data_IF_956450101672
#
_entry.id   IF_956450101672
#
_cell.length_a   1.000
_cell.length_b   1.000
_cell.length_c   1.000
_cell.angle_alpha   90.00
_cell.angle_beta   90.00
_cell.angle_gamma   90.00
#
_symmetry.space_group_name_H-M   'P 1'
#
loop_
_entity.id
_entity.type
_entity.pdbx_description
1 polymer ?
#
# COMPACT_ATOMS: atom_id res chain seq x y z
N UNK A 1 7.65 -20.09 16.31
CA UNK A 1 7.45 -21.04 15.04
C UNK A 1 5.89 -20.24 14.84
N UNK A 2 5.54 -19.45 13.71
CA UNK A 2 4.65 -19.04 13.83
C UNK A 2 3.05 -20.50 13.43
N UNK A 3 2.16 -20.28 14.14
CA UNK A 3 1.40 -21.88 14.28
C UNK A 3 0.66 -21.72 12.73
N UNK A 4 0.58 -23.06 12.60
CA UNK A 4 -0.01 -23.06 10.81
C UNK A 4 -1.82 -23.19 11.40
N UNK A 5 -2.13 -22.85 9.79
CA UNK A 5 -3.50 -23.40 10.61
C UNK A 5 -3.68 -25.33 10.69
N UNK A 6 -5.14 -25.65 11.94
CA UNK A 6 -5.12 -26.90 11.53
C UNK A 6 -6.71 -27.58 10.94
N UNK A 7 -6.66 -28.38 10.65
CA UNK A 7 -8.23 -28.68 10.23
C UNK A 7 -9.05 -29.11 12.05
N UNK A 8 -8.14 -28.87 12.64
CA UNK A 8 -9.17 -28.72 14.26
C UNK A 8 -9.30 -27.17 14.28
N UNK A 9 -9.13 -26.00 13.88
CA UNK A 9 -9.67 -24.63 13.91
C UNK A 9 -10.66 -24.72 13.37
N UNK A 10 -10.69 -25.64 11.79
CA UNK A 10 -12.13 -25.43 11.42
C UNK A 10 -13.39 -25.89 12.51
N UNK A 11 -12.85 -27.20 12.87
CA UNK A 11 -14.17 -28.19 13.92
C UNK A 11 -14.20 -27.44 15.33
N UNK A 12 -13.23 -26.38 15.64
CA UNK A 12 -13.68 -25.70 17.01
C UNK A 12 -14.44 -24.84 16.74
N UNK A 13 -14.31 -23.88 15.52
CA UNK A 13 -14.43 -22.76 14.76
C UNK A 13 -15.93 -23.31 14.52
N UNK A 14 -16.61 -24.31 13.94
CA UNK A 14 -18.02 -24.94 13.50
C UNK A 14 -18.91 -25.28 14.54
N UNK A 15 -17.90 -25.87 15.87
CA UNK A 15 -18.95 -26.01 17.10
C UNK A 15 -19.31 -25.09 17.92
N UNK A 16 -18.45 -24.10 17.92
CA UNK A 16 -18.87 -22.76 18.30
C UNK A 16 -19.61 -21.90 17.78
N UNK A 17 -20.62 -22.28 16.75
CA UNK A 17 -21.21 -21.33 15.61
C UNK A 17 -22.55 -22.02 16.64
N UNK A 18 -23.63 -20.84 16.95
CA UNK A 18 -25.11 -21.72 17.36
C UNK A 18 -26.44 -21.93 16.41
N UNK A 19 -25.37 -21.79 14.84
CA UNK A 19 -26.62 -22.54 14.15
C UNK A 19 -26.11 -24.03 14.04
N UNK A 20 -25.14 -24.79 14.46
CA UNK A 20 -24.62 -25.36 13.79
C UNK A 20 -24.43 -26.23 15.31
N UNK A 21 -25.19 -27.83 15.10
CA UNK A 21 -24.84 -28.98 16.51
C UNK A 21 -24.07 -29.56 16.50
N UNK A 22 -23.24 -29.97 15.29
CA UNK A 22 -22.29 -30.90 15.43
C UNK A 22 -21.19 -30.39 14.21
N UNK A 23 -20.27 -30.30 14.53
CA UNK A 23 -19.01 -29.96 13.03
C UNK A 23 -17.73 -31.41 13.17
N UNK A 24 -18.00 -32.13 12.37
CA UNK A 24 -17.12 -33.23 12.11
C UNK A 24 -15.90 -33.22 11.00
N UNK A 25 -14.87 -33.07 11.27
CA UNK A 25 -13.91 -32.89 10.83
C UNK A 25 -12.95 -34.46 10.35
N UNK A 26 -13.40 -34.65 8.86
CA UNK A 26 -12.79 -35.88 8.49
C UNK A 26 -11.14 -36.06 8.21
N UNK A 27 -10.54 -36.86 8.05
CA UNK A 27 -9.05 -37.09 8.00
C UNK A 27 -9.02 -36.80 6.10
N UNK A 28 -9.86 -36.70 5.49
CA UNK A 28 -10.15 -36.46 3.82
C UNK A 28 -9.94 -35.00 3.41
N UNK A 29 -10.45 -33.99 4.63
CA UNK A 29 -10.47 -32.58 4.58
C UNK A 29 -11.63 -32.26 4.44
N UNK A 30 -12.50 -33.02 4.71
CA UNK A 30 -13.78 -32.82 4.09
C UNK A 30 -14.41 -32.66 6.36
N UNK A 31 -15.09 -31.11 5.78
CA UNK A 31 -16.30 -30.64 7.31
C UNK A 31 -17.87 -31.23 6.98
N UNK A 32 -18.50 -32.03 7.79
CA UNK A 32 -19.84 -32.32 7.43
C UNK A 32 -20.31 -31.51 9.04
N UNK A 33 -21.24 -30.26 8.61
CA UNK A 33 -22.02 -29.51 9.41
C UNK A 33 -23.13 -29.85 9.39
N UNK A 34 -23.68 -30.34 10.92
CA UNK A 34 -25.02 -30.51 11.04
C UNK A 34 -25.74 -29.25 11.67
N UNK A 35 -26.51 -28.79 11.05
CA UNK A 35 -27.45 -27.67 11.25
C UNK A 35 -28.34 -27.94 12.56
N UNK A 36 -28.56 -26.97 13.09
CA UNK A 36 -29.99 -27.03 14.21
C UNK A 36 -31.30 -27.20 13.84
N UNK A 37 -31.55 -27.09 12.31
CA UNK A 37 -32.84 -27.67 11.36
C UNK A 37 -33.12 -29.01 10.55
N UNK A 38 -31.84 -29.47 11.44
CA UNK A 38 -31.89 -30.77 10.57
C UNK A 38 -30.99 -31.09 9.43
N UNK A 39 -30.33 -30.26 8.77
CA UNK A 39 -29.94 -29.57 7.45
C UNK A 39 -28.25 -30.39 7.70
N UNK A 40 -28.08 -31.11 6.97
CA UNK A 40 -26.51 -31.18 6.77
C UNK A 40 -25.41 -30.61 5.62
N UNK A 41 -24.24 -29.97 5.64
CA UNK A 41 -23.49 -29.41 4.51
C UNK A 41 -22.28 -30.22 4.55
N UNK A 42 -21.94 -30.51 3.45
CA UNK A 42 -20.10 -30.91 3.51
C UNK A 42 -19.68 -30.18 2.66
N UNK A 43 -18.43 -29.37 3.54
CA UNK A 43 -17.54 -28.49 2.91
C UNK A 43 -16.16 -29.25 2.88
N UNK A 44 -15.25 -28.92 1.65
CA UNK A 44 -13.71 -29.03 1.83
C UNK A 44 -13.09 -28.12 1.89
N UNK A 45 -12.00 -28.38 3.03
CA UNK A 45 -11.17 -27.87 4.03
C UNK A 45 -9.79 -27.76 3.10
N UNK A 46 -9.42 -26.38 2.54
CA UNK A 46 -8.23 -26.54 1.82
C UNK A 46 -7.34 -25.46 2.54
N UNK A 47 -6.48 -26.36 3.26
CA UNK A 47 -5.10 -25.58 4.33
C UNK A 47 -3.92 -24.75 3.56
N UNK A 48 -4.21 -23.40 3.35
CA UNK A 48 -3.09 -22.46 3.22
C UNK A 48 -1.92 -22.47 4.10
N UNK A 49 -0.69 -22.39 3.64
CA UNK A 49 0.55 -22.12 4.73
C UNK A 49 0.60 -20.40 4.94
N UNK A 50 0.40 -19.85 3.96
CA UNK A 50 0.70 -17.94 4.40
C UNK A 50 -1.14 -17.85 3.85
N UNK A 51 -1.56 -16.27 3.84
CA UNK A 51 -2.71 -15.91 3.80
C UNK A 51 -2.19 -14.84 2.34
N UNK A 52 -1.13 -14.99 1.77
CA UNK A 52 -1.16 -14.05 0.61
C UNK A 52 -1.55 -13.73 -0.86
N UNK A 53 -1.90 -13.12 -1.52
CA UNK A 53 -2.64 -12.99 -2.64
C UNK A 53 -2.16 -14.66 -3.89
N UNK A 54 -1.02 -14.61 -3.97
CA UNK A 54 -0.15 -15.31 -4.93
C UNK A 54 -0.82 -16.77 -4.48
N UNK A 55 -0.72 -17.23 -3.07
CA UNK A 55 -0.78 -18.59 -2.65
C UNK A 55 -2.42 -18.85 -2.69
N UNK A 56 -3.21 -18.19 -2.54
CA UNK A 56 -4.70 -18.23 -2.38
C UNK A 56 -5.25 -18.53 -3.49
N UNK A 57 -4.96 -17.67 -5.07
CA UNK A 57 -4.90 -17.39 -5.98
C UNK A 57 -4.56 -19.26 -6.78
N UNK A 58 -3.41 -19.66 -6.52
CA UNK A 58 -2.86 -20.64 -6.68
C UNK A 58 -4.02 -21.91 -5.97
N UNK A 59 -4.37 -22.05 -4.80
CA UNK A 59 -5.14 -22.51 -3.84
C UNK A 59 -6.53 -23.21 -4.51
N UNK A 60 -6.99 -21.41 -5.07
CA UNK A 60 -8.43 -21.76 -6.09
C UNK A 60 -8.16 -22.18 -7.26
N UNK A 61 -7.37 -22.23 -8.01
CA UNK A 61 -6.77 -22.66 -8.81
C UNK A 61 -7.08 -24.45 -9.11
N UNK A 62 -5.73 -25.01 -7.69
CA UNK A 62 -6.02 -26.47 -7.46
C UNK A 62 -7.22 -27.17 -7.26
N UNK A 63 -8.30 -25.93 -6.89
CA UNK A 63 -9.18 -26.79 -5.85
C UNK A 63 -10.51 -27.11 -7.24
N UNK A 64 -10.31 -28.72 -6.77
CA UNK A 64 -11.95 -29.59 -7.79
C UNK A 64 -13.23 -28.55 -7.30
N UNK A 65 -13.97 -28.17 -8.36
CA UNK A 65 -15.38 -27.53 -8.69
C UNK A 65 -16.20 -28.55 -8.22
N UNK A 66 -15.67 -30.04 -7.30
CA UNK A 66 -17.22 -30.80 -7.01
C UNK A 66 -17.85 -30.04 -5.46
N UNK A 67 -17.32 -29.62 -5.35
CA UNK A 67 -17.94 -29.38 -3.89
C UNK A 67 -17.34 -27.65 -3.51
N UNK A 68 -18.45 -27.26 -2.37
CA UNK A 68 -17.93 -25.76 -1.90
C UNK A 68 -17.03 -26.16 -0.88
N UNK A 69 -15.92 -25.09 -1.18
CA UNK A 69 -14.28 -25.28 -0.57
C UNK A 69 -14.40 -24.08 0.30
N UNK A 70 -13.57 -24.00 1.52
CA UNK A 70 -13.27 -23.17 2.50
C UNK A 70 -11.69 -23.72 2.72
N UNK A 71 -10.58 -22.32 2.28
CA UNK A 71 -9.41 -21.92 2.83
C UNK A 71 -9.15 -21.57 4.18
N UNK A 72 -8.24 -22.48 4.58
CA UNK A 72 -7.99 -22.26 6.17
C UNK A 72 -6.44 -21.45 6.12
N UNK A 73 -6.34 -20.27 6.78
CA UNK A 73 -5.17 -19.50 6.46
C UNK A 73 -5.05 -19.01 7.57
N UNK A 74 -3.79 -18.88 8.62
CA UNK A 74 -2.70 -18.15 9.59
C UNK A 74 -3.56 -16.53 9.08
N UNK A 75 -3.89 -15.80 8.36
CA UNK A 75 -4.28 -14.43 8.31
C UNK A 75 -4.88 -14.18 6.94
N UNK A 76 -5.89 -13.79 6.75
CA UNK A 76 -6.73 -13.68 5.48
C UNK A 76 -6.83 -11.67 5.59
N UNK A 77 -5.84 -11.47 4.18
CA UNK A 77 -6.33 -9.94 4.06
C UNK A 77 -7.85 -9.23 3.07
N UNK A 78 -7.62 -8.31 3.87
CA UNK A 78 -9.18 -7.52 2.79
C UNK A 78 -9.44 -7.62 1.30
N UNK A 79 -7.73 -7.49 0.43
CA UNK A 79 -8.00 -8.37 -1.14
C UNK A 79 -7.69 -9.30 -0.92
N UNK A 80 -7.19 -10.36 -0.32
CA UNK A 80 -7.38 -11.73 -0.22
C UNK A 80 -9.07 -12.76 0.16
N UNK A 81 -9.40 -11.89 0.99
CA UNK A 81 -10.97 -11.97 1.35
C UNK A 81 -11.66 -11.91 0.09
N UNK A 82 -11.81 -10.89 -0.64
CA UNK A 82 -12.09 -10.31 -1.77
C UNK A 82 -12.05 -11.32 -3.00
N UNK A 83 -10.50 -11.60 -3.09
CA UNK A 83 -10.43 -12.95 -4.37
C UNK A 83 -11.21 -13.92 -3.58
N UNK A 84 -11.36 -14.74 -2.32
CA UNK A 84 -11.99 -15.69 -2.38
C UNK A 84 -13.32 -15.38 -2.38
N UNK A 85 -14.04 -14.20 -2.11
CA UNK A 85 -15.84 -14.30 -2.50
C UNK A 85 -16.22 -14.30 -3.84
N UNK A 86 -14.80 -13.33 -4.55
CA UNK A 86 -15.40 -13.51 -6.31
C UNK A 86 -14.91 -14.74 -6.86
N UNK A 87 -14.52 -15.49 -6.12
CA UNK A 87 -14.05 -16.85 -6.61
C UNK A 87 -15.16 -18.16 -6.11
N UNK A 88 -16.19 -17.43 -5.33
CA UNK A 88 -17.44 -18.38 -4.66
C UNK A 88 -16.94 -19.37 -3.80
N UNK A 89 -15.46 -19.10 -3.09
CA UNK A 89 -14.60 -19.92 -2.00
C UNK A 89 -14.81 -19.40 -0.66
N UNK A 90 -14.88 -20.24 0.43
CA UNK A 90 -15.02 -19.82 1.77
C UNK A 90 -13.70 -19.41 2.44
N UNK A 91 -13.23 -18.52 3.36
CA UNK A 91 -12.44 -18.60 4.36
C UNK A 91 -12.48 -18.57 5.83
N UNK A 92 -11.34 -19.18 6.41
CA UNK A 92 -11.55 -19.35 7.67
C UNK A 92 -9.77 -18.53 8.13
N UNK A 93 -9.69 -17.68 9.08
CA UNK A 93 -8.01 -17.64 9.40
C UNK A 93 -8.07 -18.00 11.41
N UNK A 94 -6.78 -17.96 11.65
CA UNK A 94 -6.23 -18.15 12.91
C UNK A 94 -7.14 -16.84 13.56
N UNK A 95 -7.65 -15.87 13.82
CA UNK A 95 -8.34 -15.22 14.91
C UNK A 95 -9.89 -15.11 14.68
N UNK A 96 -10.68 -16.01 13.77
CA UNK A 96 -11.36 -16.63 13.82
C UNK A 96 -12.46 -15.12 12.55
N UNK A 97 -11.71 -14.94 11.85
CA UNK A 97 -12.28 -13.84 10.83
C UNK A 97 -12.94 -14.86 9.77
N UNK A 98 -13.66 -14.59 8.81
CA UNK A 98 -14.74 -16.00 8.09
C UNK A 98 -15.72 -15.22 7.09
N UNK A 99 -15.55 -16.00 6.19
CA UNK A 99 -16.46 -16.01 5.17
C UNK A 99 -16.97 -17.27 4.79
N UNK A 100 -18.24 -17.58 4.85
CA UNK A 100 -18.96 -18.66 4.29
C UNK A 100 -20.05 -18.66 3.87
N UNK A 101 -20.36 -18.45 2.36
CA UNK A 101 -21.78 -18.56 2.02
C UNK A 101 -22.14 -19.66 0.61
N UNK A 102 -23.22 -20.72 1.49
CA UNK A 102 -23.01 -21.93 0.86
C UNK A 102 -24.40 -22.50 1.26
N UNK A 103 -25.30 -22.67 0.04
CA UNK A 103 -26.73 -23.07 0.61
C UNK A 103 -27.41 -22.34 1.25
N UNK A 104 -27.75 -22.93 2.19
CA UNK A 104 -28.94 -22.03 3.52
C UNK A 104 -27.89 -21.68 4.60
N UNK A 105 -26.31 -21.83 4.39
CA UNK A 105 -25.47 -21.26 5.67
C UNK A 105 -24.44 -19.81 4.54
N UNK A 106 -25.10 -19.07 5.84
CA UNK A 106 -24.22 -17.47 5.75
C UNK A 106 -23.29 -17.33 6.93
N UNK A 107 -22.36 -17.07 7.24
CA UNK A 107 -21.49 -16.58 8.06
C UNK A 107 -20.45 -15.52 7.44
N UNK A 108 -20.49 -14.29 8.30
CA UNK A 108 -19.25 -13.44 8.14
C UNK A 108 -19.08 -13.12 9.61
N UNK A 109 -17.72 -12.99 9.91
CA UNK A 109 -17.25 -12.33 10.93
C UNK A 109 -15.95 -11.64 10.16
N UNK A 110 -15.43 -10.54 11.14
CA UNK A 110 -14.56 -9.57 10.71
C UNK A 110 -14.79 -8.70 11.93
N UNK A 111 -12.87 -8.52 11.24
CA UNK A 111 -12.74 -7.30 12.89
C UNK A 111 -11.75 -7.82 14.00
N UNK A 112 -11.73 -9.48 13.90
CA UNK A 112 -11.15 -9.79 14.85
C UNK A 112 -9.27 -9.38 14.33
N UNK A 113 -8.79 -8.96 15.98
CA UNK A 113 -7.31 -8.89 15.48
C UNK A 113 -7.09 -10.05 15.17
N UNK A 114 -5.76 -10.33 14.48
CA UNK A 114 -5.07 -11.65 13.68
C UNK A 114 -3.37 -10.92 14.40
N UNK A 115 -2.91 -11.73 15.57
CA UNK A 115 -1.79 -11.59 15.71
C UNK A 115 -1.06 -12.65 14.71
N UNK A 116 -1.68 -13.11 13.83
CA UNK A 116 -0.26 -14.26 13.06
C UNK A 116 -0.56 -12.95 11.39
N UNK A 117 -1.07 -11.59 11.62
CA UNK A 117 -0.75 -11.25 10.34
C UNK A 117 0.61 -10.65 9.73
N UNK A 118 1.13 -10.86 9.05
CA UNK A 118 2.44 -10.71 8.27
C UNK A 118 2.95 -9.13 8.68
N UNK A 119 2.86 -8.68 9.92
CA UNK A 119 3.24 -7.64 9.69
C UNK A 119 4.29 -6.66 9.73
N UNK A 120 5.47 -7.82 9.80
CA UNK A 120 6.97 -7.36 9.43
C UNK A 120 7.16 -7.45 7.86
N UNK A 121 6.66 -8.36 6.87
CA UNK A 121 7.07 -7.66 5.71
C UNK A 121 6.74 -7.13 5.15
N UNK A 122 5.14 -6.42 5.48
CA UNK A 122 4.46 -5.59 4.37
C UNK A 122 4.75 -4.11 5.29
N UNK A 123 4.78 -3.83 6.21
CA UNK A 123 5.60 -2.78 6.90
C UNK A 123 6.91 -2.70 6.27
N UNK A 124 7.73 -3.53 6.56
CA UNK A 124 9.52 -3.47 6.11
C UNK A 124 9.68 -2.88 4.88
N UNK A 125 8.81 -2.86 3.52
CA UNK A 125 8.69 -2.29 2.47
C UNK A 125 8.42 -1.22 2.35
N UNK A 126 6.92 -0.80 3.23
CA UNK A 126 6.89 0.53 2.92
C UNK A 126 7.18 1.61 3.81
N UNK A 127 8.12 0.53 4.82
CA UNK A 127 8.39 1.91 5.88
C UNK A 127 9.36 2.54 5.94
N UNK A 128 9.37 3.78 6.60
CA UNK A 128 10.27 4.99 5.86
C UNK A 128 12.10 5.21 6.43
N UNK A 129 12.08 3.80 7.50
CA UNK A 129 13.35 3.33 7.69
C UNK A 129 13.77 2.57 6.10
N UNK A 130 13.17 2.13 5.36
CA UNK A 130 13.73 1.40 4.43
C UNK A 130 13.80 2.01 3.13
N UNK A 131 14.52 3.38 3.28
CA UNK A 131 15.30 4.07 1.89
C UNK A 131 15.15 3.04 0.70
N UNK A 132 15.94 2.16 0.84
CA UNK A 132 16.33 1.52 -0.22
C UNK A 132 15.34 0.90 -0.88
N UNK A 133 14.37 0.04 -0.05
CA UNK A 133 12.89 0.02 -0.34
C UNK A 133 12.58 0.87 -1.14
N UNK A 134 11.80 2.18 -0.56
CA UNK A 134 11.42 3.38 -1.25
C UNK A 134 11.88 3.22 -2.58
N UNK A 135 13.37 3.51 -2.86
CA UNK A 135 13.86 4.15 -3.94
C UNK A 135 13.48 2.87 -5.42
N UNK A 136 13.76 1.41 -4.57
CA UNK A 136 13.78 0.53 -5.95
C UNK A 136 12.38 0.44 -6.48
N UNK A 137 11.12 1.02 -5.44
CA UNK A 137 9.38 0.98 -5.81
C UNK A 137 9.01 2.28 -6.51
N UNK A 138 10.06 3.46 -6.15
CA UNK A 138 9.67 4.58 -7.02
C UNK A 138 10.22 4.45 -8.54
N UNK A 139 11.54 3.81 -8.68
CA UNK A 139 11.85 3.30 -10.30
C UNK A 139 11.03 2.33 -11.16
N UNK A 140 10.59 1.45 -9.99
CA UNK A 140 9.52 0.45 -10.51
C UNK A 140 8.22 1.19 -10.47
N UNK A 141 7.13 2.35 -10.11
CA UNK A 141 6.44 3.20 -10.22
C UNK A 141 6.42 4.32 -11.46
N UNK A 142 7.47 4.96 -12.10
CA UNK A 142 8.29 5.70 -13.11
C UNK A 142 8.07 5.17 -13.90
N UNK A 143 8.11 3.88 -14.45
CA UNK A 143 7.62 3.31 -15.88
C UNK A 143 6.91 1.73 -15.63
N UNK A 144 5.49 1.92 -15.14
CA UNK A 144 5.19 0.53 -14.81
C UNK A 144 4.94 -0.41 -16.39
N UNK A 145 5.20 -0.35 -17.82
CA UNK A 145 5.39 -0.72 -18.80
C UNK A 145 6.69 -1.54 -18.29
N UNK A 146 7.75 -0.78 -17.83
CA UNK A 146 9.12 -1.34 -18.00
C UNK A 146 9.41 -2.82 -17.40
N UNK A 147 9.67 -3.82 -18.10
CA UNK A 147 10.35 -5.08 -17.53
C UNK A 147 11.85 -4.77 -16.75
N UNK A 148 11.90 -5.25 -15.88
CA UNK A 148 13.38 -4.75 -15.30
C UNK A 148 14.12 -5.90 -14.68
N UNK A 149 15.42 -6.52 -15.25
CA UNK A 149 16.05 -7.39 -14.93
C UNK A 149 16.55 -6.82 -13.24
N UNK A 150 16.50 -8.01 -12.27
CA UNK A 150 16.97 -7.30 -11.28
C UNK A 150 18.42 -7.03 -11.39
N UNK A 151 19.09 -7.29 -11.87
CA UNK A 151 20.71 -6.37 -11.88
C UNK A 151 20.59 -4.94 -12.34
N UNK A 152 20.18 -4.68 -13.37
CA UNK A 152 19.74 -3.22 -13.98
C UNK A 152 18.64 -2.57 -12.75
N UNK A 153 17.86 -3.12 -12.08
CA UNK A 153 17.63 -2.61 -11.21
C UNK A 153 18.15 -1.97 -9.71
N UNK A 154 19.15 -3.29 -9.77
CA UNK A 154 19.85 -2.72 -8.22
C UNK A 154 21.01 -2.07 -8.75
N UNK A 155 21.14 -1.68 -9.77
CA UNK A 155 22.22 -1.15 -10.51
C UNK A 155 21.64 0.99 -10.27
N UNK A 156 20.32 0.53 -10.73
CA UNK A 156 19.11 1.94 -10.70
C UNK A 156 19.15 2.64 -9.46
N UNK A 157 19.11 1.86 -8.87
CA UNK A 157 18.68 1.85 -6.89
C UNK A 157 19.95 2.01 -6.55
N UNK A 158 21.48 2.16 -7.01
CA UNK A 158 22.04 1.89 -6.20
C UNK A 158 22.68 0.87 -5.18
N UNK A 159 22.02 -0.35 -5.17
CA UNK A 159 21.43 -1.16 -4.25
C UNK A 159 22.30 -2.71 -4.58
N UNK A 160 22.34 -3.56 -3.69
CA UNK A 160 22.39 -4.97 -4.00
C UNK A 160 21.60 -5.46 -4.51
N UNK A 161 21.89 -6.99 -4.88
CA UNK A 161 20.90 -7.53 -5.88
C UNK A 161 19.66 -8.03 -4.50
N UNK A 162 20.45 -8.51 -3.76
CA UNK A 162 19.89 -9.07 -2.13
C UNK A 162 18.87 -8.37 -2.00
N UNK A 163 18.93 -6.93 -1.74
CA UNK A 163 17.95 -5.80 -1.29
C UNK A 163 16.73 -5.51 -2.65
N UNK A 164 17.19 -5.53 -3.86
CA UNK A 164 15.93 -6.15 -5.00
C UNK A 164 15.31 -7.01 -4.59
N UNK A 165 16.19 -8.43 -4.54
CA UNK A 165 15.26 -9.59 -4.62
C UNK A 165 13.81 -9.41 -2.88
N UNK A 166 14.19 -8.82 -2.15
CA UNK A 166 13.37 -8.83 -1.09
C UNK A 166 12.19 -8.00 -1.65
N UNK A 167 12.27 -7.19 -2.25
CA UNK A 167 11.47 -5.75 -2.59
C UNK A 167 10.24 -7.16 -3.52
N UNK A 168 11.22 -8.10 -4.41
CA UNK A 168 10.66 -8.41 -5.13
C UNK A 168 9.78 -9.28 -4.62
N UNK A 169 10.08 -10.13 -4.18
CA UNK A 169 9.92 -11.35 -3.46
C UNK A 169 8.34 -10.80 -2.38
N UNK A 170 8.70 -9.98 -2.28
CA UNK A 170 7.28 -9.12 -1.75
C UNK A 170 6.23 -9.24 -2.48
N UNK A 171 6.62 -7.99 -3.72
CA UNK A 171 5.86 -7.83 -4.59
C UNK A 171 4.93 -9.17 -5.50
N UNK A 172 5.80 -9.73 -5.72
CA UNK A 172 5.32 -11.56 -6.19
C UNK A 172 4.09 -12.15 -5.13
N UNK A 173 4.77 -11.98 -3.88
CA UNK A 173 3.64 -12.73 -2.71
C UNK A 173 2.15 -11.55 -2.73
N UNK A 174 2.21 -10.23 -3.24
CA UNK A 174 1.23 -9.79 -3.10
C UNK A 174 0.71 -9.85 -4.43
N UNK A 175 1.13 -10.47 -5.66
CA UNK A 175 0.43 -10.25 -6.75
C UNK A 175 0.46 -8.96 -7.73
N UNK A 176 1.44 -8.27 -7.46
CA UNK A 176 1.55 -6.69 -7.81
C UNK A 176 2.71 -6.31 -9.20
N UNK A 177 3.52 -7.52 -9.08
CA UNK A 177 4.27 -7.67 -10.53
C UNK A 177 4.41 -9.10 -11.14
N UNK A 178 4.23 -9.32 -12.05
CA UNK A 178 4.73 -10.26 -12.97
C UNK A 178 6.30 -10.58 -13.15
N UNK A 179 6.28 -11.96 -13.05
CA UNK A 179 8.06 -12.77 -13.02
C UNK A 179 7.68 -13.43 -14.28
N UNK A 180 9.26 -12.90 -14.91
CA UNK A 180 8.96 -13.45 -16.58
C UNK A 180 10.87 -13.86 -16.44
N UNK A 181 11.01 -14.59 -17.13
CA UNK A 181 12.73 -14.99 -17.87
C UNK A 181 13.19 -13.65 -18.19
N UNK A 182 12.62 -12.81 -18.61
CA UNK A 182 13.44 -11.40 -18.77
C UNK A 182 13.55 -10.83 -17.76
N UNK A 183 12.32 -10.51 -16.39
CA UNK A 183 12.64 -9.99 -15.29
C UNK A 183 11.16 -9.74 -14.50
N UNK A 184 11.13 -8.55 -13.89
CA UNK A 184 10.12 -8.35 -13.25
C UNK A 184 9.21 -6.75 -14.13
N UNK A 185 8.07 -6.70 -14.09
CA UNK A 185 7.28 -6.14 -14.69
C UNK A 185 6.25 -5.72 -13.46
N UNK A 186 5.34 -3.96 -12.97
CA UNK A 186 4.55 -3.72 -12.42
C UNK A 186 3.07 -4.10 -13.20
N UNK A 187 2.54 -5.10 -12.33
CA UNK A 187 0.82 -5.31 -12.99
C UNK A 187 -0.10 -4.34 -12.47
N UNK A 188 -0.17 -4.47 -11.05
CA UNK A 188 -0.87 -3.62 -10.31
C UNK A 188 -0.62 -2.20 -9.43
N UNK A 189 0.00 -1.08 -10.23
CA UNK A 189 0.33 -0.13 -9.51
C UNK A 189 -0.69 0.12 -8.45
N UNK A 190 -1.62 0.48 -8.64
CA UNK A 190 -2.52 1.20 -8.20
C UNK A 190 -2.99 0.41 -7.08
N UNK A 191 -2.95 -0.63 -6.34
CA UNK A 191 -2.74 -1.56 -5.48
C UNK A 191 -1.28 -1.45 -4.38
N UNK A 192 -0.16 -1.40 -5.16
CA UNK A 192 0.98 -1.02 -4.57
C UNK A 192 1.24 0.57 -4.17
N UNK A 193 0.48 1.52 -4.46
CA UNK A 193 0.50 2.69 -4.21
C UNK A 193 -0.73 2.80 -3.12
N UNK A 194 -1.48 2.38 -2.78
CA UNK A 194 -2.51 2.26 -1.90
C UNK A 194 -2.17 2.00 -0.88
N UNK A 195 -1.55 0.56 -0.66
CA UNK A 195 -1.13 0.06 0.38
C UNK A 195 0.52 1.13 0.43
N UNK A 196 1.10 1.43 0.06
CA UNK A 196 2.34 2.71 0.76
C UNK A 196 1.75 3.11 1.10
N UNK A 197 0.89 4.20 1.01
CA UNK A 197 -0.08 5.42 1.70
C UNK A 197 -0.59 5.08 2.94
N UNK A 198 -1.73 3.91 3.07
CA UNK A 198 -1.07 3.38 4.57
C UNK A 198 -0.48 3.46 5.81
N UNK A 199 0.66 2.86 5.15
CA UNK A 199 1.73 2.70 6.14
C UNK A 199 1.99 4.33 6.05
N UNK A 200 2.49 5.03 4.88
CA UNK A 200 3.14 6.57 4.70
C UNK A 200 2.10 7.53 5.55
N UNK A 201 0.87 7.36 5.38
CA UNK A 201 0.04 8.30 6.31
C UNK A 201 0.17 8.21 8.07
N UNK A 202 0.24 7.19 8.38
CA UNK A 202 0.75 6.59 9.54
C UNK A 202 2.64 7.19 10.07
N UNK A 203 2.84 7.59 9.57
CA UNK A 203 4.28 8.18 9.28
C UNK A 203 4.41 9.83 9.72
N UNK A 204 4.83 10.13 10.69
CA UNK A 204 4.61 11.16 11.65
C UNK A 204 5.72 11.92 10.32
N UNK A 205 5.41 12.70 9.52
CA UNK A 205 6.13 13.53 9.29
C UNK A 205 6.45 14.79 9.60
N UNK A 206 7.95 15.52 9.92
CA UNK A 206 8.00 16.91 10.58
C UNK A 206 7.35 18.06 8.98
N UNK A 207 6.59 18.72 9.83
CA UNK A 207 5.55 19.66 8.66
C UNK A 207 5.93 20.71 9.72
N UNK A 208 6.50 21.95 9.29
CA UNK A 208 6.83 23.32 9.76
C UNK A 208 6.44 24.04 8.86
N UNK A 209 5.14 24.56 9.60
CA UNK A 209 4.21 26.00 8.98
C UNK A 209 4.96 27.30 9.45
N UNK A 210 4.53 28.29 8.24
CA UNK A 210 5.15 29.02 8.14
C UNK A 210 4.14 29.78 7.42
N UNK A 211 4.37 31.33 7.48
CA UNK A 211 3.56 32.25 6.80
C UNK A 211 4.25 33.12 6.16
N UNK A 212 3.58 33.74 5.13
CA UNK A 212 4.15 34.78 4.10
C UNK A 212 3.12 35.83 3.94
N UNK A 213 2.95 37.30 3.77
CA UNK A 213 2.11 38.04 2.89
C UNK A 213 2.09 38.14 1.45
N UNK A 214 3.19 37.28 1.05
CA UNK A 214 3.40 37.32 -0.57
C UNK A 214 2.49 36.27 -1.01
N UNK A 215 1.68 36.48 -2.50
CA UNK A 215 0.77 36.08 -2.85
C UNK A 215 1.65 34.21 -3.25
N UNK A 216 0.86 33.16 -3.22
CA UNK A 216 0.73 31.60 -3.06
C UNK A 216 1.77 31.61 -4.53
N UNK A 217 1.76 32.44 -5.93
CA UNK A 217 2.24 32.09 -7.11
C UNK A 217 4.06 32.83 -6.81
N UNK A 218 3.83 33.45 -6.32
CA UNK A 218 5.35 34.88 -6.05
C UNK A 218 6.36 33.56 -4.94
N UNK A 219 5.50 32.89 -4.07
CA UNK A 219 6.12 32.00 -2.88
C UNK A 219 6.45 30.65 -4.21
N UNK A 220 5.75 30.31 -4.84
CA UNK A 220 5.59 29.08 -5.57
C UNK A 220 6.88 28.97 -6.57
N UNK A 221 6.84 30.55 -7.45
CA UNK A 221 7.93 30.75 -8.44
C UNK A 221 9.79 30.76 -7.61
N UNK A 222 9.36 31.40 -6.53
CA UNK A 222 10.44 31.64 -5.72
C UNK A 222 11.17 30.44 -4.94
N UNK A 223 10.37 29.40 -4.77
CA UNK A 223 10.89 27.75 -4.24
C UNK A 223 11.58 27.56 -5.54
N UNK A 224 11.35 27.48 -6.55
CA UNK A 224 11.29 26.73 -8.01
C UNK A 224 12.86 27.27 -8.47
N UNK A 225 12.82 28.54 -7.63
CA UNK A 225 15.06 29.23 -8.16
C UNK A 225 15.47 28.95 -7.11
N UNK A 226 14.86 28.79 -6.43
CA UNK A 226 15.79 28.62 -5.00
C UNK A 226 17.08 27.37 -5.28
N UNK A 227 16.43 26.72 -5.99
CA UNK A 227 17.85 25.67 -6.27
C UNK A 227 18.98 26.42 -7.48
N UNK A 228 18.78 26.96 -8.39
CA UNK A 228 19.40 28.10 -9.17
C UNK A 228 20.13 28.87 -8.09
N UNK A 229 19.56 29.77 -7.83
CA UNK A 229 19.61 30.97 -6.94
C UNK A 229 21.22 30.41 -5.62
N UNK A 230 20.30 29.43 -5.00
CA UNK A 230 21.19 29.02 -3.63
C UNK A 230 21.51 27.79 -3.63
N UNK A 231 21.67 26.58 -4.39
CA UNK A 231 21.85 25.48 -4.44
C UNK A 231 20.68 24.74 -3.58
N UNK A 232 19.64 25.07 -3.05
CA UNK A 232 18.93 24.68 -1.94
C UNK A 232 17.56 23.61 -2.74
N UNK A 233 17.65 21.91 -2.90
CA UNK A 233 16.51 21.31 -3.52
C UNK A 233 15.62 21.98 -2.66
N UNK A 234 13.95 22.57 -3.36
CA UNK A 234 13.13 22.36 -2.58
C UNK A 234 11.87 22.13 -3.67
N UNK A 235 10.87 21.22 -3.46
CA UNK A 235 10.17 20.88 -4.41
C UNK A 235 8.55 21.04 -3.67
N UNK A 236 7.80 21.88 -4.72
CA UNK A 236 6.19 21.62 -4.99
C UNK A 236 5.59 20.37 -4.81
N UNK A 237 4.56 20.29 -3.46
CA UNK A 237 4.38 18.18 -3.28
C UNK A 237 3.26 18.75 -3.07
N UNK A 238 2.28 17.91 -2.57
CA UNK A 238 0.88 17.89 -2.09
C UNK A 238 -0.07 18.62 -2.84
N UNK A 239 -1.24 19.58 -2.21
CA UNK A 239 -2.06 20.18 -3.01
C UNK A 239 -0.72 21.30 -4.58
N UNK A 240 0.06 22.14 -3.98
CA UNK A 240 0.50 23.05 -4.47
C UNK A 240 1.33 22.14 -5.88
N UNK A 241 2.12 20.64 -5.82
CA UNK A 241 2.27 19.95 -6.74
C UNK A 241 1.84 19.20 -7.78
N UNK A 242 0.62 19.08 -6.96
CA UNK A 242 -0.75 18.31 -7.34
C UNK A 242 -1.12 18.81 -8.48
N UNK A 243 -1.63 19.62 -8.17
CA UNK A 243 -2.18 20.91 -9.62
C UNK A 243 -1.26 21.79 -10.60
N UNK A 244 -0.09 20.79 -9.89
CA UNK A 244 0.78 20.78 -11.58
C UNK A 244 0.50 20.02 -12.52
N UNK A 245 0.63 18.50 -11.87
CA UNK A 245 -0.12 17.71 -12.47
C UNK A 245 -1.41 17.76 -12.94
N UNK A 246 -2.33 17.44 -12.37
CA UNK A 246 -3.92 17.79 -12.80
C UNK A 246 -4.66 18.52 -11.74
N UNK A 247 -5.08 19.45 -12.49
CA UNK A 247 -5.66 20.81 -11.90
C UNK A 247 -7.28 20.66 -11.81
N UNK A 248 -7.27 19.39 -10.65
CA UNK A 248 -8.33 19.07 -10.17
C UNK A 248 -9.30 20.36 -9.25
N UNK A 249 -8.47 20.39 -8.26
CA UNK A 249 -8.93 21.94 -7.05
C UNK A 249 -8.24 22.80 -6.91
N UNK A 250 -8.72 23.50 -5.76
CA UNK A 250 -7.81 25.15 -5.63
C UNK A 250 -7.38 24.47 -4.46
N UNK A 251 -6.48 25.43 -3.90
CA UNK A 251 -5.57 25.33 -2.55
C UNK A 251 -5.32 26.50 -2.16
N UNK A 252 -5.04 26.91 -0.90
CA UNK A 252 -4.74 27.90 0.01
C UNK A 252 -3.54 28.12 0.50
N UNK A 253 -3.03 26.61 0.74
CA UNK A 253 -1.48 26.66 1.45
C UNK A 253 -0.14 26.34 0.42
N UNK A 254 0.91 27.06 0.34
CA UNK A 254 2.11 26.12 -0.79
C UNK A 254 2.43 25.01 0.52
N UNK A 255 3.09 23.95 -0.47
CA UNK A 255 3.18 22.15 0.46
C UNK A 255 4.58 22.26 -0.54
N UNK A 256 5.61 22.21 0.37
CA UNK A 256 6.91 21.67 -0.60
C UNK A 256 7.50 20.90 0.33
N UNK A 257 8.00 20.04 -0.31
CA UNK A 257 9.42 19.28 0.31
C UNK A 257 10.62 19.71 0.05
N UNK A 258 11.57 19.73 1.42
CA UNK A 258 12.98 20.02 1.62
C UNK A 258 13.66 18.67 2.54
N UNK A 259 14.94 19.06 2.45
CA UNK A 259 15.61 18.31 3.33
C UNK A 259 15.95 19.63 4.40
N UNK A 260 15.96 18.55 5.56
CA UNK A 260 16.12 19.16 7.24
C UNK A 260 17.82 19.72 6.72
N UNK A 261 18.58 19.28 6.39
CA UNK A 261 19.64 20.80 6.02
C UNK A 261 19.18 22.05 5.90
N UNK A 262 18.75 22.18 4.56
CA UNK A 262 18.14 23.23 4.37
C UNK A 262 17.26 24.17 4.77
N UNK A 263 16.21 23.40 5.53
CA UNK A 263 14.81 23.80 5.96
C UNK A 263 15.57 25.54 6.55
N UNK A 264 16.32 25.88 7.23
CA UNK A 264 16.45 27.22 7.65
C UNK A 264 16.92 28.04 6.59
N UNK A 265 17.98 27.66 5.69
CA UNK A 265 18.46 28.63 4.70
C UNK A 265 17.11 28.77 3.84
N UNK A 266 16.37 28.10 3.16
CA UNK A 266 15.02 28.60 3.01
C UNK A 266 13.84 29.23 3.26
N UNK A 267 13.76 29.24 4.42
CA UNK A 267 12.96 30.25 5.25
C UNK A 267 13.90 31.29 5.27
N UNK A 268 14.91 31.53 5.62
CA UNK A 268 15.36 33.07 5.16
C UNK A 268 15.33 33.78 3.76
N UNK A 269 15.35 32.72 2.53
CA UNK A 269 15.38 33.50 1.74
C UNK A 269 14.27 33.53 1.09
N UNK A 270 12.84 33.12 1.83
CA UNK A 270 11.64 33.44 0.97
C UNK A 270 11.33 34.23 1.90
N UNK A 271 12.02 34.82 3.08
CA UNK A 271 11.27 35.29 3.94
C UNK A 271 10.18 35.17 5.02
N UNK A 272 9.92 34.04 5.42
CA UNK A 272 9.26 33.10 6.05
C UNK A 272 9.20 33.34 7.31
N UNK A 273 8.28 33.10 8.14
CA UNK A 273 8.10 33.22 9.30
C UNK A 273 7.24 31.79 10.27
N UNK A 274 7.94 31.37 11.15
CA UNK A 274 7.14 29.90 11.33
C UNK A 274 5.80 30.64 12.54
N UNK A 275 4.90 29.71 12.35
CA UNK A 275 3.79 30.05 12.90
C UNK A 275 2.69 28.80 13.87
N UNK A 276 2.62 28.92 14.61
CA UNK A 276 1.88 27.95 14.75
C UNK A 276 0.23 27.57 14.46
N UNK A 277 -0.60 28.60 14.07
CA UNK A 277 -1.44 29.00 13.52
C UNK A 277 -1.50 29.82 12.63
N UNK A 278 -2.47 29.34 11.11
CA UNK A 278 -2.78 30.05 10.00
C UNK A 278 -1.43 30.48 8.97
N UNK A 279 -1.24 29.30 8.94
CA UNK A 279 -0.10 28.57 7.99
C UNK A 279 -0.38 28.63 6.47
N UNK A 280 0.16 29.35 5.94
CA UNK A 280 0.05 29.52 4.12
C UNK A 280 1.26 29.03 3.16
N UNK A 281 2.14 28.26 4.19
CA UNK A 281 3.36 27.44 3.51
C UNK A 281 3.29 26.41 4.19
N UNK A 282 3.55 25.10 3.94
CA UNK A 282 3.80 23.64 4.89
C UNK A 282 4.86 23.45 4.16
N UNK A 283 6.33 23.00 4.83
CA UNK A 283 7.48 22.33 4.68
C UNK A 283 7.10 20.78 5.64
N UNK A 284 7.44 19.80 4.07
CA UNK A 284 7.66 18.27 4.54
C UNK A 284 8.81 18.08 4.83
N UNK A 285 9.39 17.80 5.74
CA UNK A 285 10.79 18.10 6.17
C UNK A 285 11.45 16.27 5.90
N UNK A 286 12.61 16.17 5.25
CA UNK A 286 13.33 14.69 5.00
C UNK A 286 14.19 14.61 5.66
N UNK A 287 15.05 13.50 5.94
CA UNK A 287 15.95 13.66 6.41
C UNK A 287 17.02 12.86 5.57
N UNK A 288 16.60 11.95 5.07
CA UNK A 288 17.56 11.14 3.97
C UNK A 288 17.98 11.23 2.59
N UNK A 289 18.19 12.46 2.43
CA UNK A 289 18.48 13.04 0.88
C UNK A 289 17.66 12.36 -0.58
N UNK A 290 16.31 12.04 -0.43
CA UNK A 290 15.80 11.42 -1.58
C UNK A 290 14.78 12.49 -2.00
N UNK A 291 15.32 13.45 -1.81
CA UNK A 291 13.77 14.70 -2.08
C UNK A 291 13.76 15.01 -3.93
N UNK A 292 14.56 14.85 -4.36
CA UNK A 292 14.98 15.05 -5.85
C UNK A 292 14.39 14.18 -6.96
N UNK A 293 14.41 12.27 -6.04
CA UNK A 293 14.38 11.72 -6.82
C UNK A 293 12.98 11.56 -7.74
N UNK A 294 13.25 11.53 -9.22
CA UNK A 294 12.02 11.77 -10.25
C UNK A 294 11.26 12.74 -10.33
N UNK A 295 12.14 14.03 -9.57
CA UNK A 295 11.41 15.53 -9.72
C UNK A 295 11.27 15.83 -11.06
N UNK A 296 10.21 16.54 -11.03
CA UNK A 296 9.73 17.29 -12.62
C UNK A 296 9.57 18.56 -12.87
N UNK A 297 10.18 19.39 -13.86
CA UNK A 297 9.58 20.67 -13.60
C UNK A 297 8.55 20.39 -14.80
N UNK A 298 7.41 21.52 -13.99
CA UNK A 298 6.01 21.56 -14.58
C UNK A 298 5.77 22.79 -14.67
N UNK A 299 5.80 23.55 -15.51
CA UNK A 299 4.96 25.31 -15.92
C UNK A 299 5.84 25.77 -15.33
N UNK A 300 7.32 25.98 -15.50
CA UNK A 300 8.28 26.26 -14.98
C UNK A 300 8.35 26.21 -12.98
N UNK A 301 8.15 25.30 -12.89
CA UNK A 301 8.10 24.92 -11.02
C UNK A 301 9.07 23.32 -10.80
N UNK A 302 9.89 23.35 -10.22
CA UNK A 302 10.04 22.20 -9.61
C UNK A 302 9.42 21.37 -9.17
N UNK A 303 8.67 20.23 -9.49
CA UNK A 303 7.61 19.69 -8.96
C UNK A 303 8.45 18.23 -8.53
N UNK A 304 7.86 17.58 -6.88
CA UNK A 304 8.30 16.70 -6.86
C UNK A 304 7.64 14.95 -7.70
N UNK A 305 7.77 14.13 -7.78
CA UNK A 305 7.46 12.99 -8.22
C UNK A 305 6.27 12.61 -8.18
N UNK A 306 5.81 11.75 -9.26
CA UNK A 306 3.79 11.53 -8.85
C UNK A 306 4.12 10.60 -7.77
N UNK A 307 4.66 9.83 -7.80
CA UNK A 307 4.58 8.72 -6.81
C UNK A 307 4.66 9.74 -5.35
N UNK A 308 6.04 10.65 -5.00
CA UNK A 308 5.85 11.18 -3.65
C UNK A 308 4.50 11.85 -3.64
N UNK A 309 4.32 13.16 -4.90
CA UNK A 309 3.04 14.04 -4.53
C UNK A 309 1.65 12.90 -4.17
N UNK A 310 1.75 11.69 -4.87
CA UNK A 310 0.62 10.80 -4.38
C UNK A 310 0.52 10.77 -2.93
N UNK A 311 1.80 10.22 -2.75
CA UNK A 311 1.61 9.75 -0.86
C UNK A 311 1.28 10.63 -0.28
N UNK A 312 1.74 12.17 -0.27
CA UNK A 312 1.69 13.26 0.36
C UNK A 312 0.16 14.10 0.37
N UNK A 313 -0.34 13.63 -0.81
CA UNK A 313 -2.02 14.17 -1.12
C UNK A 313 -2.55 12.83 -0.06
N UNK A 314 -2.23 11.84 0.11
CA UNK A 314 -3.05 11.14 0.74
C UNK A 314 -3.09 11.40 1.92
N UNK A 315 -2.15 12.10 2.55
CA UNK A 315 -1.96 12.38 3.93
C UNK A 315 -2.33 13.88 4.32
N UNK A 316 -3.02 13.88 3.29
CA UNK A 316 -3.73 15.56 3.92
C UNK A 316 -4.62 15.54 3.81
N UNK A 317 -5.37 16.15 4.76
CA UNK A 317 -6.92 16.48 4.87
C UNK A 317 -7.94 17.06 3.65
N UNK A 318 -8.79 16.76 3.57
CA UNK A 318 -9.75 17.07 2.42
C UNK A 318 -9.93 16.61 1.22
N UNK A 319 -9.84 17.28 0.30
CA UNK A 319 -9.32 17.18 -1.17
C UNK A 319 -8.27 16.61 -1.69
N UNK A 320 -7.30 16.03 -1.00
CA UNK A 320 -5.88 15.00 -1.09
C UNK A 320 -6.21 13.97 -1.89
N UNK A 321 -7.54 13.07 -1.10
CA UNK A 321 -7.40 11.97 -2.36
C UNK A 321 -8.07 12.02 -3.68
N UNK A 322 -8.72 13.32 -3.99
CA UNK A 322 -9.08 13.36 -5.03
C UNK A 322 -8.20 13.86 -6.01
N UNK A 323 -7.14 14.37 -5.74
CA UNK A 323 -5.64 14.97 -6.52
C UNK A 323 -5.27 13.34 -6.48
N UNK A 324 -4.79 12.84 -5.37
CA UNK A 324 -3.98 11.76 -5.29
C UNK A 324 -4.71 10.50 -6.71
N UNK A 325 -6.29 10.65 -6.55
CA UNK A 325 -6.73 9.47 -7.64
C UNK A 325 -7.09 10.13 -8.71
N UNK A 326 -6.58 11.15 -9.28
CA UNK A 326 -6.21 12.00 -10.46
C UNK A 326 -4.91 10.86 -10.72
N UNK A 327 -4.04 12.01 -10.24
CA UNK A 327 -2.23 11.64 -10.20
C UNK A 327 -1.84 10.17 -10.75
N UNK A 328 -2.89 8.96 -9.71
CA UNK A 328 -2.64 7.53 -9.44
C UNK A 328 -3.07 7.43 -11.28
N UNK A 329 -4.07 7.78 -11.40
CA UNK A 329 -4.93 7.26 -13.39
C UNK A 329 -4.26 7.79 -14.02
N UNK A 330 -3.60 9.07 -14.11
CA UNK A 330 -3.40 9.93 -15.50
C UNK A 330 -1.34 9.87 -15.28
N UNK A 331 -0.91 9.66 -13.92
CA UNK A 331 0.61 10.01 -14.10
C UNK A 331 1.41 8.35 -13.72
N UNK A 332 0.58 7.74 -12.93
CA UNK A 332 1.65 6.47 -12.58
C UNK A 332 0.50 5.18 -13.76
N UNK A 333 -0.66 4.98 -13.44
CA UNK A 333 -1.28 3.22 -13.63
C UNK A 333 -1.35 3.67 -15.55
N UNK A 334 -0.40 4.30 -16.32
CA UNK A 334 -0.60 4.67 -17.49
C UNK A 334 -0.31 3.41 -18.84
#
# INVERSE_FOLDING_TARGET
MKSKPSLDLFREFGNNLPIISECIVGNDKIATLKLRNDGEIKIRLVISGEGYPKQIKEAISDMPSDMYSVILAPYITEQTADLCKKAEVGFLDMAGNCHIAYKSLYIEIKGNKNENKPGRGIKSVYERSSVVSSIILRILLEDTRRTWRLKELAQAAGCSIGQVSKVKDFLVKQTYVDQSSEGISVIDPKSVMNDWAKVYSDSQEEKIQCYSRAPLTDIEERISKMKEERGIECLLTGFSGGVRYQPVVRYQKVHALIDAGDLKAAIDYLGLKKVDSGANVIFIVKYNGCVGLNSRIIKNCLVASPVQVFLDCMSLKGRGEEIAEAILNKEICK
#
